data_IF_112334628753
#
_entry.id   IF_112334628753
#
_cell.length_a   1.000
_cell.length_b   1.000
_cell.length_c   1.000
_cell.angle_alpha   90.00
_cell.angle_beta   90.00
_cell.angle_gamma   90.00
#
_symmetry.space_group_name_H-M   'P 1'
#
loop_
_entity.id
_entity.type
_entity.pdbx_description
1 polymer ?
#
# COMPACT_ATOMS: atom_id res chain seq x y z
N UNK A 1 -66.71 22.10 17.91
CA UNK A 1 -65.16 22.84 18.24
C UNK A 1 -64.49 21.37 18.08
N UNK A 2 -63.32 21.76 17.53
CA UNK A 2 -62.19 20.67 17.77
C UNK A 2 -62.36 19.05 17.47
N UNK A 3 -62.25 18.64 16.30
CA UNK A 3 -61.62 17.64 15.75
C UNK A 3 -60.39 16.99 16.61
N UNK A 4 -60.14 16.29 17.63
CA UNK A 4 -58.61 15.90 17.69
C UNK A 4 -57.87 14.92 16.82
N UNK A 5 -57.18 15.58 16.26
CA UNK A 5 -56.35 15.17 14.75
C UNK A 5 -55.61 14.30 15.07
N UNK A 6 -55.46 12.73 14.93
CA UNK A 6 -54.44 11.71 14.73
C UNK A 6 -53.37 11.69 14.34
N UNK A 7 -52.23 12.46 15.35
CA UNK A 7 -50.62 12.17 15.09
C UNK A 7 -49.90 11.26 15.19
N UNK A 8 -50.30 10.13 15.56
CA UNK A 8 -49.69 8.90 15.53
C UNK A 8 -49.00 8.62 14.18
N UNK A 9 -49.82 8.99 12.51
CA UNK A 9 -48.66 8.42 11.22
C UNK A 9 -47.64 9.85 11.14
N UNK A 10 -47.83 10.78 11.99
CA UNK A 10 -46.40 11.67 11.36
C UNK A 10 -45.37 11.52 12.11
N UNK A 11 -45.58 10.61 13.27
CA UNK A 11 -43.84 10.52 14.28
C UNK A 11 -43.54 9.06 13.54
N UNK A 12 -44.42 7.92 13.08
CA UNK A 12 -43.92 7.22 12.36
C UNK A 12 -43.15 7.20 10.79
N UNK A 13 -43.72 8.16 10.30
CA UNK A 13 -42.95 8.82 9.25
C UNK A 13 -41.43 9.15 9.30
N UNK A 14 -41.67 10.26 10.56
CA UNK A 14 -40.32 11.01 10.81
C UNK A 14 -39.33 10.16 11.28
N UNK A 15 -39.96 8.53 12.14
CA UNK A 15 -39.17 7.73 12.43
C UNK A 15 -38.52 6.97 10.94
N UNK A 16 -39.13 7.06 10.24
CA UNK A 16 -38.77 5.95 8.94
C UNK A 16 -38.07 7.04 8.07
N UNK A 17 -38.49 8.72 7.99
CA UNK A 17 -36.86 9.05 7.62
C UNK A 17 -35.92 9.31 8.49
N UNK A 18 -35.93 9.42 9.36
CA UNK A 18 -34.24 9.55 10.09
C UNK A 18 -33.71 8.17 10.31
N UNK A 19 -34.32 6.88 10.10
CA UNK A 19 -33.45 5.92 9.38
C UNK A 19 -33.00 5.30 8.19
N UNK A 20 -34.33 6.22 6.78
CA UNK A 20 -33.46 6.24 5.81
C UNK A 20 -32.50 6.97 5.89
N UNK A 21 -32.59 8.37 6.20
CA UNK A 21 -30.96 9.39 6.33
C UNK A 21 -29.67 8.69 7.06
N UNK A 22 -30.30 7.77 8.00
CA UNK A 22 -28.98 7.35 8.33
C UNK A 22 -28.52 5.68 7.83
N UNK A 23 -29.36 5.17 7.17
CA UNK A 23 -29.05 4.14 6.36
C UNK A 23 -28.36 4.72 4.89
N UNK A 24 -28.54 5.90 4.47
CA UNK A 24 -28.23 6.23 3.31
C UNK A 24 -27.10 6.82 3.06
N UNK A 25 -26.37 7.67 4.59
CA UNK A 25 -25.02 8.07 4.70
C UNK A 25 -24.01 6.69 4.97
N UNK A 26 -24.10 5.89 5.50
CA UNK A 26 -23.26 4.75 5.50
C UNK A 26 -23.16 3.85 4.60
N UNK A 27 -23.57 3.84 3.34
CA UNK A 27 -23.46 2.92 2.29
C UNK A 27 -22.19 3.82 1.11
N UNK A 28 -22.05 5.00 1.90
CA UNK A 28 -21.21 5.70 0.60
C UNK A 28 -19.53 5.40 1.10
N UNK A 29 -19.69 5.63 2.14
CA UNK A 29 -18.42 5.41 2.72
C UNK A 29 -17.40 4.16 2.22
N UNK A 30 -18.19 2.65 2.55
CA UNK A 30 -17.55 1.54 2.79
C UNK A 30 -17.55 1.38 1.27
N UNK A 31 -18.35 1.86 0.40
CA UNK A 31 -18.29 1.41 -1.13
C UNK A 31 -17.33 1.99 -2.12
N UNK A 32 -16.94 3.52 -1.08
CA UNK A 32 -15.50 4.24 -1.68
C UNK A 32 -14.12 3.64 -1.13
N UNK A 33 -13.94 3.25 -0.03
CA UNK A 33 -12.88 2.53 0.67
C UNK A 33 -12.68 1.21 0.26
N UNK A 34 -14.00 0.35 -0.43
CA UNK A 34 -13.62 -0.86 -1.23
C UNK A 34 -13.32 -0.86 -2.54
N UNK A 35 -13.47 0.73 -2.84
CA UNK A 35 -12.53 0.74 -4.50
C UNK A 35 -11.20 1.04 -4.41
N UNK A 36 -10.86 2.07 -3.52
CA UNK A 36 -9.88 2.06 -3.13
C UNK A 36 -8.72 1.05 -2.79
N UNK A 37 -9.28 0.15 -2.05
CA UNK A 37 -9.10 -0.98 -1.56
C UNK A 37 -7.95 -1.86 -2.93
N UNK A 38 -9.58 -1.75 -4.14
CA UNK A 38 -9.13 -2.62 -4.99
C UNK A 38 -8.01 -1.72 -6.17
N UNK A 39 -7.97 -0.42 -5.94
CA UNK A 39 -7.16 0.16 -6.59
C UNK A 39 -5.58 0.10 -6.17
N UNK A 40 -5.77 -0.19 -5.02
CA UNK A 40 -3.74 -0.42 -4.53
C UNK A 40 -3.86 -1.82 -4.58
N UNK A 41 -5.00 -2.70 -4.60
CA UNK A 41 -3.90 -4.39 -4.73
C UNK A 41 -3.52 -4.44 -5.78
N UNK A 42 -3.81 -3.44 -7.18
CA UNK A 42 -3.82 -3.21 -8.42
C UNK A 42 -2.43 -2.85 -8.92
N UNK A 43 -2.12 -1.83 -7.88
CA UNK A 43 -0.66 -1.23 -7.74
C UNK A 43 0.42 -1.93 -6.77
N UNK A 44 -0.08 -2.48 -6.62
CA UNK A 44 0.96 -3.74 -6.15
C UNK A 44 1.13 -4.97 -6.62
N UNK A 45 0.12 -5.35 -7.21
CA UNK A 45 0.51 -6.03 -8.72
C UNK A 45 1.41 -5.93 -9.62
N UNK A 46 1.10 -4.87 -10.21
CA UNK A 46 1.84 -4.38 -10.61
C UNK A 46 3.57 -3.73 -10.59
N UNK A 47 3.75 -3.31 -9.14
CA UNK A 47 5.03 -3.23 -8.22
C UNK A 47 5.83 -4.44 -8.46
N UNK A 48 4.89 -5.75 -8.12
CA UNK A 48 5.64 -7.14 -8.19
C UNK A 48 6.28 -7.64 -9.13
N UNK A 49 5.48 -7.37 -10.67
CA UNK A 49 5.91 -7.54 -11.48
C UNK A 49 7.55 -7.05 -11.91
N UNK A 50 7.05 -5.86 -11.59
CA UNK A 50 8.15 -4.33 -12.38
C UNK A 50 9.50 -4.69 -11.16
N UNK A 51 9.23 -5.15 -10.17
CA UNK A 51 10.56 -5.43 -9.03
C UNK A 51 11.12 -6.16 -9.50
N UNK A 52 10.95 -7.40 -10.15
CA UNK A 52 11.79 -8.67 -10.63
C UNK A 52 12.65 -8.48 -11.62
N UNK A 53 12.45 -7.25 -12.44
CA UNK A 53 13.46 -7.33 -13.43
C UNK A 53 14.14 -5.73 -13.14
N UNK A 54 14.65 -5.48 -11.74
CA UNK A 54 15.47 -4.75 -11.11
C UNK A 54 16.70 -4.53 -11.45
N UNK A 55 17.63 -6.33 -11.49
CA UNK A 55 18.51 -6.35 -11.53
C UNK A 55 19.48 -6.91 -12.90
N UNK A 56 17.74 -7.31 -13.62
CA UNK A 56 18.06 -7.87 -15.03
C UNK A 56 18.81 -9.34 -15.41
N UNK A 57 18.88 -9.87 -14.36
CA UNK A 57 19.10 -11.52 -13.97
C UNK A 57 18.21 -12.50 -14.31
N UNK A 58 18.89 -13.73 -14.82
CA UNK A 58 18.18 -14.83 -14.93
C UNK A 58 17.81 -15.43 -14.12
N UNK A 59 16.78 -16.12 -13.30
CA UNK A 59 16.56 -17.22 -11.92
C UNK A 59 17.96 -17.92 -11.84
N UNK A 60 19.35 -18.65 -12.68
CA UNK A 60 20.28 -19.07 -11.95
C UNK A 60 21.21 -17.84 -11.92
N UNK A 61 21.28 -17.12 -12.42
CA UNK A 61 22.09 -15.91 -12.32
C UNK A 61 22.34 -15.18 -11.02
N UNK A 62 20.72 -15.31 -10.23
CA UNK A 62 20.26 -14.58 -8.87
C UNK A 62 21.07 -15.79 -7.71
N UNK A 63 20.99 -16.76 -7.96
CA UNK A 63 21.47 -17.74 -6.90
C UNK A 63 23.15 -17.68 -6.35
N UNK A 64 23.20 -16.89 -7.22
CA UNK A 64 25.26 -16.32 -7.09
C UNK A 64 25.17 -15.10 -5.59
N UNK A 65 23.70 -14.81 -5.46
CA UNK A 65 23.54 -13.27 -4.57
C UNK A 65 22.47 -14.11 -3.77
N UNK A 66 22.05 -15.03 -3.41
CA UNK A 66 21.26 -15.66 -2.48
C UNK A 66 22.08 -15.54 -1.18
N UNK A 67 23.57 -16.27 -0.78
CA UNK A 67 24.33 -15.99 0.49
C UNK A 67 24.61 -14.45 0.54
N UNK A 68 24.31 -13.34 -0.39
CA UNK A 68 24.69 -12.37 0.44
C UNK A 68 23.76 -11.41 1.45
N UNK A 69 24.66 -11.33 2.12
CA UNK A 69 24.09 -10.32 3.53
C UNK A 69 23.93 -9.10 3.04
N UNK A 70 22.51 -8.63 3.26
CA UNK A 70 21.21 -7.71 3.20
C UNK A 70 22.26 -6.30 4.00
N UNK A 71 22.56 -5.13 2.99
CA UNK A 71 23.48 -3.92 3.28
C UNK A 71 22.42 -2.58 3.87
N UNK A 72 21.01 -3.19 3.08
CA UNK A 72 19.93 -2.06 3.27
C UNK A 72 19.74 -1.77 4.70
N UNK A 73 19.70 -1.37 5.62
CA UNK A 73 19.50 -1.60 6.98
C UNK A 73 17.93 -0.14 7.35
N UNK A 74 17.50 0.88 5.92
CA UNK A 74 17.00 1.56 6.06
C UNK A 74 15.53 1.41 5.00
N UNK A 75 15.92 -0.03 4.86
CA UNK A 75 14.54 -0.71 3.80
C UNK A 75 13.98 -1.35 5.37
N UNK A 76 12.11 -1.31 4.92
CA UNK A 76 11.33 -1.91 6.05
C UNK A 76 11.28 -3.25 6.64
N UNK A 77 11.56 -3.47 7.73
CA UNK A 77 11.49 -4.79 8.40
C UNK A 77 9.89 -5.25 8.51
N UNK A 78 9.51 -6.36 7.55
CA UNK A 78 8.09 -6.53 7.96
C UNK A 78 7.90 -8.24 8.41
N UNK A 79 6.59 -7.42 9.34
CA UNK A 79 6.70 -8.86 10.45
C UNK A 79 5.23 -9.20 9.83
N UNK A 80 5.17 -10.66 9.33
CA UNK A 80 4.72 -11.75 8.77
C UNK A 80 3.83 -12.38 9.28
N UNK A 81 3.63 -12.33 11.13
CA UNK A 81 3.07 -13.16 12.02
C UNK A 81 1.22 -13.10 11.99
N UNK A 82 1.29 -14.41 12.25
CA UNK A 82 -0.55 -14.59 12.19
C UNK A 82 -1.41 -13.88 13.14
N UNK A 83 -0.91 -13.69 14.22
CA UNK A 83 -1.51 -13.12 15.40
C UNK A 83 -1.32 -11.18 14.84
N UNK A 84 -0.22 -11.47 14.40
CA UNK A 84 -0.30 -9.75 13.84
C UNK A 84 -1.16 -9.34 12.66
N UNK A 85 -1.58 -10.25 11.77
CA UNK A 85 -2.11 -10.07 10.97
C UNK A 85 -3.70 -10.14 11.38
N UNK A 86 -4.31 -10.80 12.41
CA UNK A 86 -5.38 -10.99 12.97
C UNK A 86 -5.83 -9.88 13.97
N UNK A 87 -5.29 -9.20 14.52
CA UNK A 87 -5.18 -7.66 15.25
C UNK A 87 -5.10 -6.58 14.29
N UNK A 88 -5.02 -6.68 12.91
CA UNK A 88 -5.21 -5.46 12.11
C UNK A 88 -6.40 -4.47 12.66
N UNK A 89 -5.79 -3.29 12.64
CA UNK A 89 -6.98 -2.17 12.34
C UNK A 89 -6.59 -1.11 11.29
N UNK A 90 -7.74 -0.91 10.41
CA UNK A 90 -7.61 -0.53 9.27
C UNK A 90 -7.12 0.89 9.39
N UNK A 91 -7.49 1.59 10.13
CA UNK A 91 -6.31 3.09 10.12
C UNK A 91 -4.50 2.76 10.17
N UNK A 92 -4.32 1.99 10.94
CA UNK A 92 -2.86 1.82 11.75
C UNK A 92 -2.40 0.84 10.34
N UNK A 93 -2.93 -0.27 9.68
CA UNK A 93 -2.40 -0.67 8.21
C UNK A 93 -2.37 -0.04 7.34
N UNK A 94 -3.34 0.82 7.08
CA UNK A 94 -3.17 1.37 5.76
C UNK A 94 -1.29 2.71 5.95
N UNK A 95 -1.85 3.52 7.30
CA UNK A 95 -0.56 4.13 8.27
C UNK A 95 1.01 3.59 7.77
N UNK A 96 0.57 2.17 8.08
CA UNK A 96 2.07 1.31 7.79
C UNK A 96 2.69 1.06 7.08
N UNK A 97 0.98 0.86 5.39
CA UNK A 97 1.49 0.21 4.14
C UNK A 97 1.78 2.14 3.64
N UNK A 98 1.72 3.18 4.06
CA UNK A 98 2.01 4.35 3.37
C UNK A 98 3.47 4.38 3.81
N UNK A 99 4.12 4.40 5.17
CA UNK A 99 5.32 4.55 5.25
C UNK A 99 6.47 3.49 4.68
N UNK A 100 6.11 2.40 4.59
CA UNK A 100 6.89 1.62 3.43
C UNK A 100 6.70 1.99 1.96
N UNK A 101 5.74 2.24 2.00
CA UNK A 101 5.76 2.44 0.64
C UNK A 101 6.67 3.81 -0.13
N UNK A 102 6.42 4.90 0.86
CA UNK A 102 7.34 5.83 0.96
C UNK A 102 8.52 5.37 1.00
N UNK A 103 8.99 4.65 2.02
CA UNK A 103 10.48 4.12 2.68
C UNK A 103 10.83 3.38 1.24
N UNK A 104 10.28 2.72 -0.06
CA UNK A 104 10.44 1.81 -1.04
C UNK A 104 10.76 3.00 -2.05
N UNK A 105 9.35 3.64 -2.38
CA UNK A 105 9.58 4.73 -3.00
C UNK A 105 11.10 5.25 -3.40
N UNK A 106 11.84 6.11 -1.97
CA UNK A 106 13.63 6.78 -1.64
C UNK A 106 14.42 5.74 -2.55
N UNK A 107 14.32 4.53 -1.97
CA UNK A 107 14.93 3.33 -2.35
C UNK A 107 15.26 3.11 -3.86
N UNK A 108 14.29 2.69 -4.63
CA UNK A 108 13.77 2.81 -6.29
C UNK A 108 13.82 4.13 -6.53
N UNK A 109 13.54 5.38 -6.33
CA UNK A 109 14.33 6.81 -7.28
C UNK A 109 15.90 6.53 -6.89
N UNK A 110 16.34 6.23 -6.09
CA UNK A 110 17.83 6.33 -5.90
C UNK A 110 18.42 4.98 -6.73
N UNK A 111 17.85 3.95 -7.10
CA UNK A 111 18.27 2.70 -7.70
C UNK A 111 18.17 3.13 -9.29
N UNK A 112 17.26 4.30 -9.72
CA UNK A 112 17.03 4.67 -11.05
C UNK A 112 17.91 5.60 -11.39
N UNK A 113 18.36 6.69 -10.41
CA UNK A 113 19.60 7.20 -10.58
C UNK A 113 21.05 6.56 -10.48
N UNK A 114 21.08 5.54 -9.77
CA UNK A 114 21.74 4.86 -9.04
C UNK A 114 23.09 4.16 -10.84
N UNK A 115 21.48 3.20 -11.44
CA UNK A 115 21.63 2.57 -12.23
C UNK A 115 22.06 3.62 -14.09
N UNK A 116 21.29 4.95 -13.69
CA UNK A 116 21.57 5.43 -15.30
C UNK A 116 23.27 6.02 -14.91
N UNK A 117 23.92 6.62 -13.65
CA UNK A 117 25.20 6.91 -13.29
C UNK A 117 25.84 5.51 -14.36
N UNK A 118 26.09 4.20 -14.14
CA UNK A 118 26.65 3.22 -14.75
C UNK A 118 26.20 2.68 -15.82
N UNK A 119 25.26 3.45 -17.06
CA UNK A 119 24.71 3.13 -18.29
C UNK A 119 24.18 1.86 -18.10
N UNK A 120 23.05 1.76 -16.73
CA UNK A 120 22.38 0.32 -16.68
C UNK A 120 20.75 0.71 -17.21
N UNK A 121 20.12 -0.34 -17.55
CA UNK A 121 18.87 0.53 -18.03
C UNK A 121 17.88 0.46 -16.64
N UNK A 122 17.36 1.87 -16.41
CA UNK A 122 16.52 2.19 -15.16
C UNK A 122 15.06 2.04 -15.60
N UNK A 123 14.63 1.49 -16.61
CA UNK A 123 12.84 1.65 -16.97
C UNK A 123 12.44 0.88 -15.49
N UNK A 124 12.13 0.13 -15.28
CA UNK A 124 12.10 -1.04 -14.46
C UNK A 124 11.64 -0.04 -12.97
N UNK A 125 12.92 0.23 -12.72
CA UNK A 125 12.56 1.35 -11.14
C UNK A 125 12.18 2.25 -11.68
N UNK A 126 11.97 3.21 -12.42
CA UNK A 126 11.38 4.30 -12.68
C UNK A 126 9.81 3.77 -12.55
N UNK A 127 8.92 2.68 -13.37
CA UNK A 127 8.03 2.22 -13.10
C UNK A 127 7.74 2.16 -12.17
N UNK A 128 8.37 1.24 -11.33
CA UNK A 128 8.03 1.03 -9.49
C UNK A 128 7.97 2.39 -9.01
N UNK A 129 8.71 3.57 -9.12
CA UNK A 129 8.69 4.35 -8.47
C UNK A 129 7.34 5.21 -8.86
N UNK A 130 6.54 4.91 -9.83
CA UNK A 130 5.86 5.41 -10.71
C UNK A 130 4.18 4.85 -9.78
N UNK A 131 4.56 3.41 -9.69
CA UNK A 131 4.00 2.76 -8.65
C UNK A 131 3.72 3.02 -7.63
N UNK A 132 4.31 3.50 -6.45
CA UNK A 132 4.80 3.54 -5.46
C UNK A 132 4.16 4.46 -5.13
N UNK A 133 4.55 5.90 -5.82
CA UNK A 133 3.80 7.04 -5.88
C UNK A 133 1.99 7.06 -6.29
N UNK A 134 1.49 6.33 -7.10
CA UNK A 134 0.57 5.84 -7.10
C UNK A 134 -0.59 5.19 -5.48
N UNK A 135 0.46 4.32 -5.09
CA UNK A 135 -0.13 3.88 -4.21
C UNK A 135 0.16 4.59 -2.59
N UNK A 136 1.15 5.17 -3.09
CA UNK A 136 1.20 6.28 -1.60
C UNK A 136 0.19 7.00 -1.52
N UNK A 137 -0.39 7.94 -2.85
CA UNK A 137 -1.54 8.46 -2.82
C UNK A 137 -2.61 7.59 -2.34
N UNK A 138 -3.10 6.88 -3.03
CA UNK A 138 -4.03 6.33 -2.55
C UNK A 138 -4.13 5.95 -1.30
N UNK A 139 -3.22 5.41 -0.12
CA UNK A 139 -3.26 5.25 1.19
C UNK A 139 -3.49 7.06 1.65
N UNK A 140 -2.71 7.76 1.13
CA UNK A 140 -2.16 9.21 1.57
C UNK A 140 -4.22 9.71 1.79
N UNK A 141 -5.38 9.50 0.67
CA UNK A 141 -6.61 9.63 0.77
C UNK A 141 -7.30 9.06 1.33
N UNK A 142 -7.02 7.82 1.30
CA UNK A 142 -8.06 6.47 2.40
C UNK A 142 -7.71 6.73 4.16
N UNK A 143 -6.43 7.58 4.27
CA UNK A 143 -6.54 8.08 5.16
C UNK A 143 -6.84 9.19 5.75
N UNK A 144 -7.17 10.27 4.87
CA UNK A 144 -8.08 11.70 5.12
C UNK A 144 -9.33 11.29 4.82
N UNK A 145 -9.84 10.60 4.37
CA UNK A 145 -11.07 9.98 4.41
C UNK A 145 -11.43 9.64 5.42
N UNK A 146 -10.60 8.39 6.74
CA UNK A 146 -10.95 8.49 7.85
C UNK A 146 -10.19 9.48 8.98
N UNK A 147 -10.25 10.40 8.65
CA UNK A 147 -9.90 11.88 9.07
C UNK A 147 -8.10 11.56 10.12
N UNK A 148 -7.95 10.69 9.36
CA UNK A 148 -6.51 10.32 9.56
C UNK A 148 -5.51 11.18 9.34
N UNK A 149 -4.21 11.41 9.96
CA UNK A 149 -2.93 11.81 9.09
C UNK A 149 -2.09 11.02 8.72
N UNK A 150 -1.38 11.31 7.11
CA UNK A 150 -0.18 10.69 7.02
C UNK A 150 0.92 10.76 7.48
N UNK A 151 1.32 9.41 8.30
CA UNK A 151 2.81 9.29 8.96
C UNK A 151 4.03 9.96 8.49
N UNK A 152 4.31 10.74 9.28
CA UNK A 152 6.21 11.23 8.35
C UNK A 152 7.06 10.07 8.08
N UNK A 153 7.28 9.75 7.29
CA UNK A 153 8.58 8.82 6.62
C UNK A 153 9.27 9.21 7.31
N UNK A 154 10.89 8.78 8.14
CA UNK A 154 12.29 8.86 8.24
C UNK A 154 12.89 9.09 7.22
N UNK A 155 14.00 9.91 7.46
CA UNK A 155 14.82 10.14 6.00
C UNK A 155 15.68 8.74 5.79
N UNK A 156 15.70 8.04 4.85
CA UNK A 156 16.50 7.53 4.09
C UNK A 156 17.96 7.44 4.34
N UNK A 157 18.03 6.39 4.79
CA UNK A 157 19.74 6.41 4.62
C UNK A 157 19.91 5.54 3.48
N UNK A 158 20.53 6.08 2.74
CA UNK A 158 20.63 5.68 1.24
C UNK A 158 22.40 5.00 0.90
N UNK A 159 22.20 4.33 0.17
CA UNK A 159 23.71 3.60 -0.10
C UNK A 159 24.66 4.53 -1.00
N UNK A 160 25.77 4.78 -0.42
CA UNK A 160 26.79 5.13 -1.79
C UNK A 160 27.22 3.87 -2.34
N UNK A 161 27.39 4.08 -3.74
CA UNK A 161 27.65 3.59 -4.77
C UNK A 161 28.71 3.92 -5.66
N UNK A 162 29.99 3.04 -5.82
CA UNK A 162 31.30 3.44 -6.55
C UNK A 162 31.33 2.32 -7.29
N UNK A 163 30.44 1.19 -7.74
CA UNK A 163 30.76 0.50 -8.78
C UNK A 163 29.28 -0.08 -9.63
N UNK A 164 29.57 -0.01 -10.80
CA UNK A 164 28.29 -0.95 -11.70
C UNK A 164 27.95 -2.91 -10.70
N UNK A 165 28.89 -3.12 -10.11
CA UNK A 165 28.40 -4.22 -9.29
C UNK A 165 27.77 -4.19 -7.83
N UNK A 166 28.22 -2.72 -7.05
CA UNK A 166 27.47 -2.39 -6.11
C UNK A 166 25.87 -1.82 -6.36
N UNK A 167 25.57 -1.57 -7.26
CA UNK A 167 24.27 -0.83 -8.14
C UNK A 167 23.19 -2.34 -8.44
N UNK A 168 23.97 -3.13 -9.00
CA UNK A 168 23.64 -4.38 -9.12
C UNK A 168 23.43 -5.32 -7.85
N UNK A 169 24.22 -5.22 -6.68
CA UNK A 169 23.71 -5.93 -5.67
C UNK A 169 22.74 -5.40 -5.13
N UNK A 170 22.64 -4.20 -4.93
CA UNK A 170 21.87 -3.49 -3.94
C UNK A 170 19.97 -3.04 -5.30
N UNK A 171 20.11 -3.94 -6.69
CA UNK A 171 19.15 -4.10 -7.21
C UNK A 171 19.01 -5.41 -7.06
N UNK A 172 19.45 -6.22 -6.44
CA UNK A 172 18.95 -7.41 -6.16
C UNK A 172 18.32 -7.51 -4.94
N UNK A 173 18.41 -7.18 -3.87
CA UNK A 173 18.46 -6.74 -1.94
C UNK A 173 16.53 -5.98 -2.34
N UNK A 174 17.21 -4.53 -2.85
CA UNK A 174 15.90 -3.93 -3.58
C UNK A 174 14.63 -4.83 -3.64
N UNK A 175 15.03 -5.51 -4.96
CA UNK A 175 13.85 -6.26 -5.76
C UNK A 175 13.35 -7.34 -4.47
N UNK A 176 14.13 -8.30 -3.90
CA UNK A 176 14.01 -8.95 -3.29
C UNK A 176 12.72 -8.71 -2.13
N UNK A 177 13.34 -7.41 -1.41
CA UNK A 177 12.69 -6.90 -0.21
C UNK A 177 11.21 -6.41 -0.32
N UNK A 178 11.41 -5.57 -1.70
CA UNK A 178 9.92 -5.17 -2.29
C UNK A 178 9.01 -5.94 -2.43
N UNK A 179 9.41 -7.66 -2.94
CA UNK A 179 8.41 -8.89 -3.34
C UNK A 179 8.01 -8.75 -2.20
N UNK A 180 8.45 -9.11 -1.09
CA UNK A 180 8.23 -9.18 0.20
C UNK A 180 7.11 -8.15 0.42
N UNK A 181 7.62 -7.28 0.22
CA UNK A 181 6.67 -5.96 0.60
C UNK A 181 5.01 -5.92 -0.13
N UNK A 182 5.18 -6.36 -1.63
CA UNK A 182 4.23 -6.85 -2.35
C UNK A 182 3.24 -8.19 -1.82
N UNK A 183 4.03 -8.65 -1.37
CA UNK A 183 3.12 -10.04 -0.86
C UNK A 183 2.40 -10.12 0.59
N UNK A 184 3.01 -9.64 1.44
CA UNK A 184 2.33 -8.37 2.90
C UNK A 184 1.43 -8.04 2.53
N UNK A 185 1.79 -6.38 1.79
CA UNK A 185 0.94 -5.73 1.62
C UNK A 185 -0.63 -6.39 0.88
N UNK A 186 -0.78 -7.39 -0.28
CA UNK A 186 -2.00 -7.93 -0.54
C UNK A 186 -2.72 -9.02 0.74
N UNK A 187 -2.17 -9.50 1.50
CA UNK A 187 -2.21 -10.06 2.58
C UNK A 187 -2.93 -9.28 3.64
N UNK A 188 -2.27 -7.69 3.65
CA UNK A 188 -3.14 -6.45 4.48
C UNK A 188 -4.30 -6.08 3.85
N UNK A 189 -3.88 -5.95 2.52
CA UNK A 189 -4.92 -5.50 1.99
C UNK A 189 -6.44 -6.34 1.45
N UNK A 190 -6.23 -7.55 1.58
CA UNK A 190 -7.23 -8.20 1.62
C UNK A 190 -7.95 -8.61 2.86
N UNK A 191 -7.32 -8.32 4.09
CA UNK A 191 -7.52 -8.55 5.43
C UNK A 191 -8.78 -7.13 5.78
N UNK A 192 -7.80 -6.04 4.79
CA UNK A 192 -8.47 -5.11 4.93
C UNK A 192 -10.05 -4.90 4.55
N UNK A 193 -9.97 -5.50 3.13
CA UNK A 193 -11.70 -5.62 2.68
C UNK A 193 -12.23 -6.69 3.30
N UNK A 194 -11.69 -7.90 4.19
CA UNK A 194 -13.07 -8.79 5.06
C UNK A 194 -13.33 -7.36 6.12
N UNK A 195 -12.47 -6.89 6.53
CA UNK A 195 -12.78 -5.54 7.92
C UNK A 195 -13.89 -4.61 7.46
N UNK A 196 -14.11 -4.40 6.03
CA UNK A 196 -14.71 -3.07 5.77
C UNK A 196 -15.65 -3.92 5.11
N UNK A 197 -15.82 -4.94 5.06
CA UNK A 197 -17.37 -5.85 4.46
C UNK A 197 -17.40 -5.45 3.52
N UNK A 198 -16.10 -5.70 2.22
CA UNK A 198 -16.30 -5.23 0.58
C UNK A 198 -16.74 -6.72 0.18
N UNK A 199 -17.68 -6.54 -0.86
CA UNK A 199 -17.90 -7.73 -1.34
C UNK A 199 -17.28 -8.38 -2.25
N UNK A 200 -17.48 -9.98 -2.09
CA UNK A 200 -16.58 -10.53 -2.68
C UNK A 200 -16.70 -10.60 -4.10
N UNK A 201 -15.44 -10.56 -5.12
CA UNK A 201 -15.83 -11.08 -6.77
C UNK A 201 -15.15 -12.75 -6.59
#
# INVERSE_FOLDING_TARGET
MKLIHDSAPCLHLLLLAELFVHSSSRTSHTSSLCSMLKLMMAQVDRLKNLSKSFHDLSDVELLNFADMEHRLHSLPHIHHTATHLSSLKVNESLSQLYVHAQAFKLHVDWLKTAKENVSLSSHSAEGAGTHLLQLSNLLNSSLHQMSEEAPLSPPPSLPVTSTAFDVLRFSVEISERLQVFCDWSKRVLRQLQRLSHCPRH
#
